data_IF_181500935682
#
_entry.id   IF_181500935682
#
_cell.length_a   1.000
_cell.length_b   1.000
_cell.length_c   1.000
_cell.angle_alpha   90.00
_cell.angle_beta   90.00
_cell.angle_gamma   90.00
#
_symmetry.space_group_name_H-M   'P 1'
#
loop_
_entity.id
_entity.type
_entity.pdbx_description
1 polymer ?
#
# COMPACT_ATOMS: atom_id res chain seq x y z
N UNK A 1 6.21 -6.34 46.65
CA UNK A 1 6.24 -5.75 45.27
C UNK A 1 5.02 -6.50 44.48
N UNK A 2 4.08 -5.88 43.97
CA UNK A 2 3.23 -6.48 43.47
C UNK A 2 3.56 -6.20 41.59
N UNK A 3 3.41 -6.75 40.82
CA UNK A 3 3.90 -6.17 39.22
C UNK A 3 2.63 -6.48 39.30
N UNK A 4 2.14 -5.48 38.32
CA UNK A 4 0.98 -5.22 37.63
C UNK A 4 1.61 -5.46 35.80
N UNK A 5 1.16 -6.95 35.58
CA UNK A 5 1.42 -7.24 34.35
C UNK A 5 0.34 -6.50 33.87
N UNK A 6 0.48 -5.40 32.63
CA UNK A 6 -0.78 -4.35 31.48
C UNK A 6 -0.56 -5.84 30.38
N UNK A 7 -2.16 -6.41 30.90
CA UNK A 7 -2.33 -7.16 29.48
C UNK A 7 -2.89 -5.88 28.32
N UNK A 8 -2.10 -5.79 27.23
CA UNK A 8 -2.59 -5.08 26.21
C UNK A 8 -2.98 -6.01 25.53
N UNK A 9 -4.43 -5.86 25.19
CA UNK A 9 -5.63 -5.93 24.34
C UNK A 9 -4.80 -6.09 22.89
N UNK A 10 -5.34 -7.10 22.37
CA UNK A 10 -4.79 -7.03 20.86
C UNK A 10 -5.89 -5.79 19.88
N UNK A 11 -5.10 -5.28 19.53
CA UNK A 11 -5.96 -4.48 18.39
C UNK A 11 -6.77 -5.38 17.31
N UNK A 12 -8.22 -4.78 17.53
CA UNK A 12 -8.72 -5.48 16.49
C UNK A 12 -8.49 -5.63 15.17
N UNK A 13 -8.16 -7.04 14.73
CA UNK A 13 -8.12 -7.21 13.49
C UNK A 13 -9.09 -6.73 12.42
N UNK A 14 -8.97 -5.45 12.23
CA UNK A 14 -9.29 -5.02 11.02
C UNK A 14 -9.46 -5.95 9.78
N UNK A 15 -10.59 -5.97 9.02
CA UNK A 15 -10.68 -6.77 8.03
C UNK A 15 -9.89 -6.08 6.89
N UNK A 16 -8.94 -7.24 6.10
CA UNK A 16 -8.23 -6.84 4.89
C UNK A 16 -8.55 -6.94 3.54
N UNK A 17 -8.53 -6.14 2.84
CA UNK A 17 -8.28 -6.89 1.45
C UNK A 17 -7.15 -7.03 0.47
N UNK A 18 -6.94 -7.85 -0.36
CA UNK A 18 -6.03 -7.75 -1.18
C UNK A 18 -6.41 -7.39 -2.92
N UNK A 19 -5.31 -7.05 -3.51
CA UNK A 19 -5.47 -6.57 -4.74
C UNK A 19 -4.23 -6.48 -5.47
N UNK A 20 -3.91 -7.78 -6.89
CA UNK A 20 -2.83 -7.62 -7.61
C UNK A 20 -3.06 -6.25 -8.06
N UNK A 21 -1.64 -5.28 -8.18
CA UNK A 21 -1.69 -4.17 -8.59
C UNK A 21 -0.13 -4.42 -9.89
N UNK A 22 -0.03 -3.66 -10.80
CA UNK A 22 0.85 -3.13 -11.34
C UNK A 22 1.21 -1.75 -11.71
N UNK A 23 1.92 -1.15 -11.65
CA UNK A 23 2.64 0.32 -11.44
C UNK A 23 3.77 1.01 -12.26
N UNK A 24 3.59 1.92 -13.02
CA UNK A 24 5.40 2.54 -13.50
C UNK A 24 4.77 3.67 -13.18
N UNK A 25 5.83 4.09 -12.98
CA UNK A 25 6.40 5.52 -11.97
C UNK A 25 7.47 6.14 -12.69
N UNK A 26 7.62 7.23 -12.85
CA UNK A 26 8.62 7.93 -13.72
C UNK A 26 9.62 8.64 -12.48
N UNK A 27 10.88 8.72 -12.03
CA UNK A 27 11.07 9.28 -10.60
C UNK A 27 11.46 10.45 -11.06
N UNK A 28 12.36 11.08 -10.44
CA UNK A 28 12.75 12.49 -10.42
C UNK A 28 13.96 12.28 -11.35
N UNK A 29 14.86 11.84 -11.60
CA UNK A 29 16.04 11.32 -12.10
C UNK A 29 15.36 10.89 -13.84
N UNK A 30 14.01 10.61 -14.01
CA UNK A 30 13.45 10.69 -15.20
C UNK A 30 14.16 8.83 -15.35
N UNK A 31 14.41 8.23 -14.56
CA UNK A 31 14.26 6.33 -14.46
C UNK A 31 12.80 6.07 -14.25
N UNK A 32 12.33 5.36 -15.09
CA UNK A 32 11.18 4.56 -15.15
C UNK A 32 11.21 3.00 -14.44
N UNK A 33 10.51 2.91 -13.63
CA UNK A 33 10.20 1.56 -12.57
C UNK A 33 8.75 1.25 -12.92
N UNK A 34 9.03 -0.48 -13.31
CA UNK A 34 7.56 -0.71 -13.30
C UNK A 34 7.30 -1.81 -12.04
N UNK A 35 6.38 -2.13 -11.46
CA UNK A 35 6.36 -2.78 -10.13
C UNK A 35 5.12 -3.77 -10.15
N UNK A 36 5.39 -5.15 -10.04
CA UNK A 36 3.62 -5.80 -9.86
C UNK A 36 3.98 -6.28 -8.52
N UNK A 37 2.75 -6.90 -7.68
CA UNK A 37 2.59 -7.16 -6.46
C UNK A 37 1.54 -7.19 -5.82
N UNK A 38 1.31 -7.41 -4.46
CA UNK A 38 0.06 -7.76 -3.84
C UNK A 38 -0.13 -6.16 -2.66
N UNK A 39 -1.18 -5.41 -3.09
CA UNK A 39 -1.29 -4.81 -2.01
C UNK A 39 -2.97 -5.16 -0.92
N UNK A 40 -2.33 -5.14 0.25
CA UNK A 40 -2.91 -5.39 1.53
C UNK A 40 -3.72 -4.39 1.64
N UNK A 41 -4.67 -3.99 1.78
CA UNK A 41 -5.92 -2.72 1.97
C UNK A 41 -6.55 -2.92 3.47
N UNK A 42 -7.55 -2.33 4.13
CA UNK A 42 -8.16 -2.08 4.90
C UNK A 42 -9.95 -2.18 3.78
N UNK A 43 -10.25 -3.48 4.61
CA UNK A 43 -11.52 -3.77 3.65
C UNK A 43 -12.73 -2.15 3.38
N UNK A 44 -13.31 -2.44 2.34
CA UNK A 44 -13.77 -1.11 1.99
C UNK A 44 -13.02 0.11 1.38
N UNK A 45 -11.92 -0.33 1.19
CA UNK A 45 -10.99 0.81 0.40
C UNK A 45 -11.38 0.70 -1.19
N UNK A 46 -11.51 1.78 -1.52
CA UNK A 46 -12.37 2.06 -3.23
C UNK A 46 -10.27 1.93 -4.10
N UNK A 47 -10.98 1.93 -4.85
CA UNK A 47 -9.56 2.26 -6.21
C UNK A 47 -8.77 3.39 -5.92
N UNK A 48 -9.39 4.43 -5.39
CA UNK A 48 -8.81 5.79 -5.18
C UNK A 48 -7.91 5.79 -4.37
N UNK A 49 -8.55 5.09 -2.92
CA UNK A 49 -8.04 4.74 -1.63
C UNK A 49 -6.23 4.01 -1.52
N UNK A 50 -6.65 2.89 -2.55
CA UNK A 50 -5.77 2.18 -3.05
C UNK A 50 -4.44 2.84 -4.06
N UNK A 51 -4.59 3.57 -4.91
CA UNK A 51 -4.04 4.24 -5.44
C UNK A 51 -3.04 5.33 -4.41
N UNK A 52 -3.85 5.87 -3.83
CA UNK A 52 -2.82 6.90 -2.80
C UNK A 52 -2.25 6.09 -2.00
N UNK A 53 -2.63 5.14 -1.44
CA UNK A 53 -1.83 4.41 -0.45
C UNK A 53 -0.33 3.73 -1.26
N UNK A 54 -0.75 2.84 -2.23
CA UNK A 54 0.70 2.53 -2.83
C UNK A 54 1.29 4.04 -3.99
N UNK A 55 0.90 5.30 -3.87
CA UNK A 55 1.27 5.94 -3.79
C UNK A 55 2.44 6.74 -2.40
N UNK A 56 2.03 6.68 -1.67
CA UNK A 56 2.21 6.95 -0.29
C UNK A 56 3.69 6.09 0.29
N UNK A 57 3.73 4.83 -0.46
CA UNK A 57 4.49 3.92 -0.42
C UNK A 57 5.84 4.13 -1.34
N UNK A 58 5.31 4.32 -2.43
CA UNK A 58 6.29 4.66 -4.05
C UNK A 58 7.22 5.79 -3.19
N UNK A 59 6.25 6.93 -2.56
CA UNK A 59 7.21 7.99 -2.44
C UNK A 59 8.34 8.00 -1.67
N UNK A 60 7.66 7.40 -0.56
CA UNK A 60 8.51 6.86 0.27
C UNK A 60 9.73 6.28 0.04
N UNK A 61 9.67 5.38 -0.68
CA UNK A 61 10.95 4.62 -1.34
C UNK A 61 11.49 5.82 -2.53
N UNK A 62 11.22 6.13 -3.59
CA UNK A 62 11.34 7.25 -4.83
C UNK A 62 11.85 8.41 -4.20
N UNK A 63 11.34 8.82 -3.55
CA UNK A 63 11.21 10.41 -3.33
C UNK A 63 10.14 11.10 -4.26
N UNK A 64 10.04 12.32 -4.39
CA UNK A 64 9.54 13.43 -5.35
C UNK A 64 10.38 14.13 -5.61
N UNK A 65 10.21 14.72 -7.26
CA UNK A 65 8.92 14.73 -7.77
C UNK A 65 8.63 13.04 -8.77
N UNK A 66 7.64 12.24 -7.89
CA UNK A 66 7.15 10.96 -8.98
C UNK A 66 5.96 11.01 -9.17
N UNK A 67 6.30 10.61 -10.64
CA UNK A 67 5.42 10.59 -11.23
C UNK A 67 4.37 9.41 -12.09
N UNK A 68 2.93 8.98 -11.92
CA UNK A 68 2.77 7.68 -12.31
C UNK A 68 2.27 7.50 -13.95
N UNK A 69 2.90 6.85 -14.81
CA UNK A 69 2.52 6.68 -15.90
C UNK A 69 1.62 5.68 -16.69
N UNK A 70 1.95 4.58 -15.36
CA UNK A 70 0.60 3.44 -15.39
C UNK A 70 -0.01 3.11 -13.88
N UNK A 71 -1.18 2.60 -13.96
CA UNK A 71 -1.58 2.07 -12.52
C UNK A 71 -2.89 1.04 -13.15
N UNK A 72 -2.84 0.27 -13.05
CA UNK A 72 -3.76 -1.25 -12.56
C UNK A 72 -3.99 -2.04 -11.44
N UNK A 73 -5.26 -1.98 -11.18
CA UNK A 73 -5.48 -2.51 -9.76
C UNK A 73 -6.72 -3.86 -9.96
N UNK A 74 -6.65 -4.88 -10.00
CA UNK A 74 -7.77 -5.94 -10.06
C UNK A 74 -7.82 -6.93 -8.93
N UNK A 75 -9.27 -7.13 -8.30
CA UNK A 75 -9.32 -8.00 -7.08
C UNK A 75 -8.08 -9.50 -7.06
N UNK A 76 -7.69 -9.58 -5.98
CA UNK A 76 -7.08 -10.91 -5.68
C UNK A 76 -8.32 -11.96 -5.77
N UNK A 77 -8.54 -12.68 -6.99
CA UNK A 77 -9.45 -13.70 -6.96
C UNK A 77 -8.41 -15.11 -7.13
N UNK A 78 -7.59 -15.57 -6.38
CA UNK A 78 -6.85 -16.86 -6.78
C UNK A 78 -7.29 -17.63 -5.31
#
# INVERSE_FOLDING_TARGET
>A
MTTTSKHTAPAAAGTTTEFHYVTTVQTSKGVLNTRDGLLTVPAGYTRRDCFHHLMSQLREEYGDPLSVLYFALEPNHL
#
